data_IF_395378489204
#
_entry.id   IF_395378489204
#
_cell.length_a   1.000
_cell.length_b   1.000
_cell.length_c   1.000
_cell.angle_alpha   90.00
_cell.angle_beta   90.00
_cell.angle_gamma   90.00
#
_symmetry.space_group_name_H-M   'P 1'
#
loop_
_entity.id
_entity.type
_entity.pdbx_description
1 polymer ?
#
# COMPACT_ATOMS: atom_id res chain seq x y z
N UNK A 1 2.24 11.53 -19.09
CA UNK A 1 3.06 11.46 -19.57
C UNK A 1 1.90 9.58 -18.95
N UNK A 2 2.25 8.52 -19.60
CA UNK A 2 1.14 7.56 -19.73
C UNK A 2 1.39 7.05 -18.42
N UNK A 3 0.36 6.00 -17.61
CA UNK A 3 0.33 5.61 -16.44
C UNK A 3 1.33 4.48 -16.36
N UNK A 4 1.95 4.26 -15.36
CA UNK A 4 2.81 3.49 -14.67
C UNK A 4 2.95 1.91 -15.31
N UNK A 5 1.85 1.65 -14.47
CA UNK A 5 1.26 0.51 -15.15
C UNK A 5 0.88 -0.10 -16.28
N UNK A 6 0.70 1.03 -17.14
CA UNK A 6 0.87 0.39 -18.80
C UNK A 6 2.20 1.03 -19.36
N UNK A 7 2.90 1.76 -19.17
CA UNK A 7 3.82 1.31 -19.43
C UNK A 7 4.78 0.63 -19.36
N UNK A 8 4.82 -0.22 -17.93
CA UNK A 8 5.20 -1.33 -17.63
C UNK A 8 4.64 -2.74 -18.33
N UNK A 9 3.49 -3.08 -18.71
CA UNK A 9 3.17 -3.50 -19.56
C UNK A 9 3.13 -3.88 -20.92
N UNK A 10 3.60 -2.54 -21.38
CA UNK A 10 3.91 -2.72 -22.62
C UNK A 10 5.26 -2.69 -22.72
N UNK A 11 5.81 -2.99 -22.25
CA UNK A 11 7.67 -2.86 -21.69
C UNK A 11 8.20 -1.81 -22.19
N UNK A 12 8.12 -0.39 -21.84
CA UNK A 12 8.35 0.86 -22.27
C UNK A 12 9.04 1.46 -20.69
N UNK A 13 9.17 0.87 -19.46
CA UNK A 13 9.70 0.88 -18.37
C UNK A 13 10.11 -0.61 -17.73
N UNK A 14 11.83 -0.95 -17.46
CA UNK A 14 11.87 -2.07 -17.12
C UNK A 14 11.23 -2.66 -15.33
N UNK A 15 11.14 -1.39 -14.79
CA UNK A 15 10.87 -1.49 -13.07
C UNK A 15 9.55 -0.61 -12.83
N UNK A 16 9.03 -0.56 -11.90
CA UNK A 16 7.68 -0.09 -11.51
C UNK A 16 7.54 -0.15 -9.88
N UNK A 17 7.37 0.76 -9.32
CA UNK A 17 6.70 0.64 -7.78
C UNK A 17 5.17 0.59 -7.78
N UNK A 18 4.53 -0.40 -7.51
CA UNK A 18 3.33 -0.22 -7.36
C UNK A 18 2.95 -1.10 -6.04
N UNK A 19 1.76 -1.28 -5.73
CA UNK A 19 1.04 -2.11 -4.64
C UNK A 19 0.98 -3.11 -5.12
N UNK A 20 1.09 -4.30 -4.33
CA UNK A 20 1.08 -5.71 -4.27
C UNK A 20 0.35 -6.35 -5.21
N UNK A 21 -1.33 -5.85 -5.46
CA UNK A 21 -2.55 -6.07 -6.24
C UNK A 21 -2.16 -5.70 -7.62
N UNK A 22 -1.68 -4.79 -7.95
CA UNK A 22 -1.15 -4.85 -9.37
C UNK A 22 -0.62 -5.98 -9.99
N UNK A 23 0.01 -6.81 -9.10
CA UNK A 23 0.46 -7.77 -10.33
C UNK A 23 -0.74 -8.73 -10.92
N UNK A 24 -1.88 -8.76 -10.38
CA UNK A 24 -3.14 -9.47 -10.44
C UNK A 24 -3.59 -8.86 -12.34
N UNK A 25 -3.24 -7.64 -12.13
CA UNK A 25 -3.86 -6.65 -13.61
C UNK A 25 -3.05 -6.64 -14.05
N UNK A 26 -1.98 -6.68 -13.66
CA UNK A 26 -0.90 -7.02 -14.85
C UNK A 26 -0.74 -8.17 -15.59
N UNK A 27 -0.75 -9.38 -15.03
CA UNK A 27 -0.48 -10.78 -15.64
C UNK A 27 -2.17 -11.11 -16.10
N UNK A 28 -3.05 -10.71 -15.54
CA UNK A 28 -4.62 -10.44 -16.36
C UNK A 28 -4.54 -9.58 -17.65
N UNK A 29 -3.29 -8.31 -18.08
CA UNK A 29 -3.16 -8.11 -19.06
C UNK A 29 -2.17 -9.21 -20.06
N UNK A 30 -0.99 -9.01 -19.55
CA UNK A 30 -0.19 -9.98 -20.22
C UNK A 30 0.36 -10.78 -19.66
N UNK A 31 -0.08 -12.43 -19.36
CA UNK A 31 0.05 -13.51 -19.04
C UNK A 31 1.40 -13.78 -19.18
N UNK A 32 1.89 -13.61 -20.23
CA UNK A 32 3.56 -13.93 -20.52
C UNK A 32 4.65 -13.10 -20.23
N UNK A 33 4.20 -11.56 -19.57
CA UNK A 33 5.23 -10.97 -19.01
C UNK A 33 5.86 -11.75 -17.26
N UNK A 34 7.52 -11.95 -17.66
CA UNK A 34 8.10 -12.15 -16.48
C UNK A 34 8.00 -11.26 -15.78
N UNK A 35 7.37 -11.28 -14.47
CA UNK A 35 7.26 -10.42 -13.69
C UNK A 35 7.87 -10.91 -11.79
N UNK A 36 8.83 -10.22 -11.57
CA UNK A 36 8.92 -10.63 -9.95
C UNK A 36 8.92 -9.51 -9.26
N UNK A 37 8.61 -9.58 -7.84
CA UNK A 37 8.50 -8.50 -6.77
C UNK A 37 10.17 -8.74 -5.94
N UNK A 38 10.41 -7.23 -5.86
CA UNK A 38 11.70 -7.28 -4.73
C UNK A 38 11.48 -6.25 -3.72
N UNK A 39 12.69 -6.20 -3.06
CA UNK A 39 12.42 -4.83 -1.80
C UNK A 39 12.62 -3.59 -2.14
N UNK A 40 12.34 -2.75 -2.03
CA UNK A 40 12.70 -1.31 -2.58
C UNK A 40 14.37 -0.95 -2.51
N UNK A 41 15.20 -0.24 -2.85
CA UNK A 41 16.20 0.59 -3.17
C UNK A 41 16.60 0.75 -1.80
N UNK A 42 17.61 0.11 -1.25
CA UNK A 42 17.82 1.14 0.59
C UNK A 42 19.62 1.63 0.11
N UNK A 43 19.03 3.02 0.44
CA UNK A 43 20.41 3.97 0.20
C UNK A 43 21.47 3.59 1.68
N UNK A 44 22.76 3.21 1.26
CA UNK A 44 23.81 3.00 2.74
C UNK A 44 23.66 3.72 3.68
N UNK A 45 23.92 3.25 4.91
CA UNK A 45 23.78 3.66 6.08
C UNK A 45 22.46 4.17 6.26
N UNK A 46 21.18 4.11 5.89
CA UNK A 46 19.68 3.83 6.52
C UNK A 46 19.41 2.88 6.42
N UNK A 47 18.18 3.09 8.04
CA UNK A 47 17.41 1.57 8.23
C UNK A 47 16.15 1.95 7.41
N UNK A 48 16.19 0.48 7.21
CA UNK A 48 14.35 0.22 6.53
C UNK A 48 13.22 0.78 6.70
N UNK A 49 12.45 1.34 5.56
CA UNK A 49 11.59 2.04 6.07
C UNK A 49 10.67 1.71 4.49
N UNK A 50 9.16 1.55 5.05
CA UNK A 50 8.36 1.12 3.81
C UNK A 50 6.78 1.68 4.33
N UNK A 51 6.14 1.93 3.66
CA UNK A 51 4.89 2.40 3.46
C UNK A 51 3.40 1.34 3.90
N UNK A 52 3.03 1.49 4.84
CA UNK A 52 1.86 0.30 5.38
C UNK A 52 0.42 1.38 4.05
N UNK A 53 -0.27 0.76 3.30
CA UNK A 53 -1.16 0.38 2.74
C UNK A 53 -2.10 -0.57 2.26
N UNK A 54 -3.20 -0.47 3.32
CA UNK A 54 -4.16 -1.36 3.11
C UNK A 54 -5.76 -1.15 3.43
N UNK A 55 -6.69 -2.24 3.30
CA UNK A 55 -8.19 -2.01 3.84
C UNK A 55 -8.25 -1.96 5.22
N UNK A 56 -8.99 -1.86 5.69
CA UNK A 56 -9.66 -2.02 7.25
C UNK A 56 -10.83 -2.12 6.95
N UNK A 57 -11.63 -3.24 7.03
CA UNK A 57 -13.08 -3.67 7.52
C UNK A 57 -13.61 -3.00 8.64
N UNK A 58 -14.30 -2.34 9.24
CA UNK A 58 -15.22 -1.68 10.19
C UNK A 58 -16.82 -2.01 10.20
N UNK A 59 -17.02 -2.17 11.22
CA UNK A 59 -19.00 -2.49 11.94
C UNK A 59 -19.52 -1.04 11.89
N UNK A 60 -20.46 -1.07 11.34
CA UNK A 60 -21.59 0.38 11.01
C UNK A 60 -22.25 0.31 12.50
N UNK A 61 -21.91 1.79 13.23
CA UNK A 61 -22.39 1.92 14.21
C UNK A 61 -24.02 2.01 14.38
N UNK A 62 -24.64 2.19 13.06
CA UNK A 62 -26.21 2.44 12.42
C UNK A 62 -26.77 0.67 12.46
N UNK A 63 -25.57 -0.58 12.39
CA UNK A 63 -26.34 -1.70 12.54
C UNK A 63 -27.22 -2.40 13.48
N UNK A 64 -28.16 -2.75 12.85
CA UNK A 64 -28.76 -3.49 13.98
C UNK A 64 -28.46 -4.87 15.01
N UNK A 65 -27.58 -5.46 13.71
CA UNK A 65 -26.80 -6.63 13.86
C UNK A 65 -25.30 -6.42 14.76
N UNK A 66 -24.69 -5.52 15.26
CA UNK A 66 -23.44 -5.30 16.12
C UNK A 66 -22.62 -6.28 16.16
N UNK A 67 -23.41 -6.86 17.50
CA UNK A 67 -22.63 -8.45 17.90
C UNK A 67 -22.04 -9.44 17.22
N UNK A 68 -23.03 -9.88 15.86
CA UNK A 68 -22.81 -10.61 15.16
C UNK A 68 -21.96 -10.36 13.93
N UNK A 69 -22.06 -9.06 13.71
CA UNK A 69 -21.55 -8.05 12.82
C UNK A 69 -19.52 -8.31 13.66
N UNK A 70 -19.26 -8.07 14.65
CA UNK A 70 -18.39 -8.75 15.56
C UNK A 70 -17.82 -10.19 15.91
N UNK A 71 -19.07 -10.44 16.10
CA UNK A 71 -18.49 -12.61 16.04
C UNK A 71 -18.18 -12.64 14.60
N UNK A 72 -18.77 -12.32 13.67
CA UNK A 72 -18.20 -12.18 12.03
C UNK A 72 -16.69 -11.87 12.11
N UNK A 73 -16.49 -10.84 12.13
CA UNK A 73 -14.89 -9.73 11.86
C UNK A 73 -13.70 -11.14 12.84
N UNK A 74 -14.53 -11.62 14.37
CA UNK A 74 -13.65 -11.94 15.16
C UNK A 74 -13.27 -13.35 13.85
N UNK A 75 -14.55 -13.90 13.69
CA UNK A 75 -14.36 -15.28 12.30
C UNK A 75 -13.25 -15.08 11.21
N UNK A 76 -13.18 -14.05 10.88
CA UNK A 76 -12.36 -13.68 9.94
C UNK A 76 -10.95 -13.54 9.92
N UNK A 77 -11.09 -12.91 11.40
CA UNK A 77 -9.16 -12.66 11.82
C UNK A 77 -8.86 -14.03 12.53
N UNK A 78 -9.51 -15.09 12.55
CA UNK A 78 -9.12 -16.57 13.13
C UNK A 78 -8.34 -17.22 11.81
N UNK A 79 -7.04 -17.88 12.55
CA UNK A 79 -5.77 -18.04 11.80
C UNK A 79 -6.41 -19.17 10.84
N UNK A 80 -7.38 -20.37 11.05
CA UNK A 80 -7.66 -21.12 10.09
C UNK A 80 -8.66 -20.34 8.97
N UNK A 81 -9.45 -19.31 9.56
CA UNK A 81 -10.54 -18.56 8.46
C UNK A 81 -9.53 -18.16 7.80
N UNK A 82 -8.41 -17.40 8.09
CA UNK A 82 -7.52 -16.56 7.16
C UNK A 82 -6.74 -17.63 5.73
N UNK A 83 -6.46 -19.02 6.51
CA UNK A 83 -5.18 -19.54 5.43
C UNK A 83 -6.27 -20.21 4.97
N UNK A 84 -7.55 -20.62 5.00
CA UNK A 84 -8.56 -21.39 4.47
C UNK A 84 -8.83 -19.92 3.39
N UNK A 85 -9.13 -19.27 3.76
CA UNK A 85 -9.86 -17.94 2.64
C UNK A 85 -8.54 -17.41 1.33
N UNK A 86 -6.72 -17.45 2.08
CA UNK A 86 -5.94 -17.66 1.25
C UNK A 86 -5.62 -18.36 0.11
N UNK A 87 -5.88 -19.75 0.52
CA UNK A 87 -5.60 -21.13 -0.10
C UNK A 87 -6.97 -21.01 -1.14
N UNK A 88 -8.37 -20.63 -0.64
CA UNK A 88 -9.64 -20.84 -1.61
C UNK A 88 -9.04 -19.58 -3.41
N UNK A 89 -8.88 -18.60 -2.54
CA UNK A 89 -8.49 -17.25 -3.28
C UNK A 89 -7.52 -17.90 -4.20
N UNK A 90 -6.40 -18.56 -4.14
CA UNK A 90 -4.63 -18.90 -4.53
C UNK A 90 -5.26 -19.83 -5.71
N UNK A 91 -6.74 -20.31 -5.74
CA UNK A 91 -6.96 -21.31 -6.29
C UNK A 91 -7.52 -20.77 -7.82
N UNK A 92 -7.92 -19.54 -7.71
CA UNK A 92 -8.37 -18.91 -8.81
C UNK A 92 -7.67 -17.43 -9.51
N UNK A 93 -6.26 -17.20 -8.32
CA UNK A 93 -5.76 -16.00 -8.85
C UNK A 93 -4.51 -16.18 -8.54
N UNK A 94 -3.37 -15.68 -8.53
CA UNK A 94 -1.86 -15.97 -8.57
C UNK A 94 -1.41 -15.61 -6.72
N UNK A 95 -2.51 -15.52 -5.73
CA UNK A 95 -2.09 -15.30 -4.35
C UNK A 95 -3.60 -14.81 -4.06
N UNK A 96 -3.55 -15.28 -2.42
CA UNK A 96 -4.50 -15.12 -1.74
C UNK A 96 -4.37 -13.45 -0.96
N UNK A 97 -5.35 -13.21 -0.40
CA UNK A 97 -5.27 -11.65 0.41
C UNK A 97 -4.00 -11.82 1.56
N UNK A 98 -3.28 -11.12 1.98
CA UNK A 98 -2.19 -11.33 2.78
C UNK A 98 -2.29 -11.15 4.07
N UNK A 99 -2.12 -11.84 4.86
CA UNK A 99 -2.35 -11.85 6.29
C UNK A 99 -2.41 -10.73 7.26
N UNK A 100 -3.19 -10.35 8.10
CA UNK A 100 -3.14 -9.28 8.95
C UNK A 100 -2.56 -10.18 10.00
N UNK A 101 -2.45 -11.21 10.55
CA UNK A 101 -1.23 -11.55 11.90
C UNK A 101 0.23 -12.12 11.43
N UNK A 102 0.40 -11.20 12.05
CA UNK A 102 2.17 -11.36 12.69
C UNK A 102 2.56 -13.25 12.01
N UNK A 103 1.69 -13.77 13.19
CA UNK A 103 2.40 -15.15 13.42
C UNK A 103 2.22 -15.91 11.92
N UNK A 104 1.61 -15.03 11.11
CA UNK A 104 1.71 -16.05 9.57
C UNK A 104 2.42 -15.76 8.40
N UNK A 105 3.06 -14.82 8.78
CA UNK A 105 3.82 -13.76 8.19
C UNK A 105 5.12 -14.90 7.18
N UNK A 106 5.88 -15.37 7.55
CA UNK A 106 6.88 -16.39 7.66
C UNK A 106 6.15 -17.42 6.51
N UNK A 107 5.12 -17.90 6.60
CA UNK A 107 4.27 -18.87 5.56
C UNK A 107 4.44 -18.34 4.48
N UNK A 108 4.51 -16.58 4.09
CA UNK A 108 4.21 -16.11 2.62
C UNK A 108 5.43 -15.54 2.10
N UNK A 109 6.63 -15.52 2.78
CA UNK A 109 7.50 -14.50 2.45
C UNK A 109 8.29 -15.65 1.42
N UNK A 110 8.37 -16.62 0.87
CA UNK A 110 8.57 -17.54 -0.29
C UNK A 110 7.86 -17.31 -1.44
N UNK A 111 6.60 -16.81 -1.34
CA UNK A 111 5.63 -16.44 -2.43
C UNK A 111 6.68 -15.07 -3.32
N UNK A 112 6.14 -15.39 -4.49
CA UNK A 112 7.50 -14.85 -5.53
C UNK A 112 7.05 -13.44 -5.94
N UNK A 113 5.34 -12.99 -5.66
CA UNK A 113 4.81 -12.27 -5.94
C UNK A 113 4.16 -10.73 -4.48
N UNK A 114 4.37 -11.79 -3.48
CA UNK A 114 3.96 -10.97 -2.17
C UNK A 114 5.58 -10.81 -1.23
N UNK A 115 6.21 -12.15 -1.28
CA UNK A 115 6.84 -12.27 -0.67
C UNK A 115 7.91 -11.15 0.38
N UNK A 116 8.85 -10.36 -0.88
CA UNK A 116 8.85 -9.27 -0.47
C UNK A 116 8.36 -7.90 0.22
N UNK A 117 7.12 -8.26 -0.02
CA UNK A 117 6.10 -7.24 0.80
C UNK A 117 6.06 -7.13 1.81
N UNK A 118 5.81 -8.57 1.90
CA UNK A 118 5.48 -9.49 3.77
C UNK A 118 6.92 -9.47 4.44
N UNK A 119 7.88 -9.71 3.78
CA UNK A 119 9.40 -9.24 4.47
C UNK A 119 9.07 -7.87 4.91
N UNK A 120 8.46 -6.84 4.41
CA UNK A 120 9.04 -5.40 4.65
C UNK A 120 7.83 -4.92 5.33
N UNK A 121 7.00 -6.18 6.17
CA UNK A 121 5.55 -5.39 6.74
C UNK A 121 6.28 -4.95 8.15
N UNK A 122 7.32 -5.84 8.72
CA UNK A 122 8.08 -5.18 9.78
C UNK A 122 8.27 -3.85 10.60
N UNK A 123 8.96 -3.53 9.75
CA UNK A 123 8.79 -1.82 9.55
C UNK A 123 8.20 -1.00 8.16
N UNK A 124 6.72 -1.35 8.13
CA UNK A 124 5.83 -0.80 7.62
C UNK A 124 5.36 0.32 8.70
N UNK A 125 5.11 1.62 8.45
CA UNK A 125 4.72 2.98 8.91
C UNK A 125 3.28 3.36 8.07
N UNK A 126 2.44 2.98 8.76
CA UNK A 126 1.15 3.81 8.48
C UNK A 126 1.10 5.52 7.82
N UNK A 127 1.17 6.17 7.09
CA UNK A 127 1.14 7.67 7.11
C UNK A 127 -0.15 8.23 6.46
N UNK A 128 -0.62 9.08 6.61
CA UNK A 128 -1.52 9.78 5.68
C UNK A 128 -1.08 10.05 4.40
N UNK A 129 -0.63 9.37 3.98
CA UNK A 129 -0.67 9.33 2.24
C UNK A 129 -0.40 8.48 1.66
N UNK A 130 -2.05 7.51 2.21
CA UNK A 130 -2.51 6.62 1.45
C UNK A 130 -3.33 7.33 0.39
N UNK A 131 -3.10 6.71 -0.75
CA UNK A 131 -4.37 7.19 -2.28
C UNK A 131 -5.51 6.53 -1.90
N UNK A 132 -6.43 6.98 -2.65
CA UNK A 132 -7.28 6.02 -3.09
C UNK A 132 -8.71 6.25 -1.60
N UNK A 133 -8.46 6.93 -0.90
CA UNK A 133 -9.04 6.90 0.74
C UNK A 133 -10.41 7.40 0.47
N UNK A 134 -10.37 8.57 -1.35
CA UNK A 134 -10.94 9.60 -1.55
C UNK A 134 -11.65 10.12 -0.30
N UNK A 135 -10.69 10.28 0.93
CA UNK A 135 -11.56 11.22 2.04
C UNK A 135 -11.67 12.94 2.00
N UNK A 136 -11.30 13.23 0.57
CA UNK A 136 -11.07 15.10 0.57
C UNK A 136 -10.76 15.53 1.61
N UNK A 137 -9.66 14.93 2.30
CA UNK A 137 -9.11 14.84 3.48
C UNK A 137 -7.64 15.39 3.91
N UNK A 138 -7.20 14.13 5.27
CA UNK A 138 -5.64 13.83 5.57
C UNK A 138 -4.70 13.38 4.46
N UNK A 139 -5.25 12.95 3.50
CA UNK A 139 -4.62 11.60 2.75
C UNK A 139 -4.38 12.63 1.75
N UNK A 140 -5.49 13.40 1.04
CA UNK A 140 -5.71 13.71 -0.33
C UNK A 140 -4.78 15.44 0.18
N UNK A 141 -5.07 15.93 0.92
CA UNK A 141 -4.42 17.16 1.08
C UNK A 141 -2.89 17.31 1.63
N UNK A 142 -2.46 16.19 2.13
CA UNK A 142 -0.89 15.86 1.85
C UNK A 142 -0.41 15.24 1.00
N UNK A 143 -1.23 14.26 0.23
CA UNK A 143 -0.42 13.99 -1.33
C UNK A 143 -0.45 15.36 -2.03
N UNK A 144 -1.54 16.05 -1.99
CA UNK A 144 -1.32 17.39 -2.92
C UNK A 144 -0.09 17.96 -2.62
N UNK A 145 0.19 18.54 -1.25
CA UNK A 145 1.76 19.15 -0.72
C UNK A 145 2.89 18.60 -1.48
N UNK A 146 3.24 17.11 -1.44
CA UNK A 146 4.12 16.15 -1.77
C UNK A 146 4.50 16.40 -3.32
N UNK A 147 3.25 15.95 -4.08
CA UNK A 147 3.00 16.40 -5.27
C UNK A 147 3.28 17.78 -6.08
N UNK A 148 3.19 18.84 -5.46
CA UNK A 148 3.84 19.98 -5.92
C UNK A 148 4.58 20.24 -5.47
N UNK A 149 5.64 19.74 -4.25
CA UNK A 149 7.03 19.93 -3.71
C UNK A 149 8.07 19.01 -5.40
N UNK A 150 7.21 17.54 -5.52
CA UNK A 150 7.71 17.18 -6.64
C UNK A 150 7.71 18.10 -7.94
N UNK A 151 6.78 18.35 -8.32
CA UNK A 151 6.57 18.86 -9.55
C UNK A 151 7.51 20.38 -9.62
N UNK A 152 7.63 21.05 -8.14
CA UNK A 152 8.41 22.43 -8.05
C UNK A 152 9.30 22.19 -8.33
N UNK A 153 10.17 20.92 -7.67
CA UNK A 153 11.53 20.73 -8.36
C UNK A 153 11.89 20.06 -9.42
N UNK A 154 10.99 19.38 -10.48
CA UNK A 154 11.03 19.45 -11.70
C UNK A 154 11.42 20.28 -12.56
N UNK A 155 10.42 22.12 -11.86
CA UNK A 155 10.61 22.44 -12.35
C UNK A 155 11.74 24.04 -12.17
N UNK A 156 13.16 23.21 -11.89
CA UNK A 156 13.90 24.60 -11.54
C UNK A 156 14.00 24.31 -10.05
N UNK A 157 12.94 24.34 -9.10
CA UNK A 157 13.12 24.75 -7.33
C UNK A 157 13.80 23.61 -6.65
N UNK A 158 15.00 24.26 -5.71
CA UNK A 158 15.48 23.43 -4.74
C UNK A 158 14.81 22.42 -4.37
N UNK A 159 15.23 21.18 -3.86
CA UNK A 159 14.42 20.06 -3.12
C UNK A 159 14.20 20.32 -1.59
N UNK A 160 15.26 21.26 -1.23
CA UNK A 160 15.22 21.89 0.29
C UNK A 160 14.08 22.71 0.22
N UNK A 161 14.40 24.00 -1.06
CA UNK A 161 13.12 25.13 -0.97
C UNK A 161 11.38 24.19 -0.89
N UNK A 162 11.49 23.37 -1.66
CA UNK A 162 10.12 22.27 -2.36
C UNK A 162 9.82 21.98 -1.66
N UNK A 163 10.43 21.16 -0.41
CA UNK A 163 9.90 20.09 0.80
C UNK A 163 10.57 20.87 1.60
N UNK A 164 10.96 22.31 2.05
CA UNK A 164 10.01 23.08 3.17
C UNK A 164 8.79 23.49 2.78
N UNK A 165 8.83 24.11 1.91
CA UNK A 165 6.88 24.76 1.46
C UNK A 165 6.63 23.62 1.78
N UNK A 166 6.42 22.37 1.43
CA UNK A 166 5.36 21.17 1.73
C UNK A 166 5.39 21.17 3.33
N UNK A 167 6.45 20.84 4.05
CA UNK A 167 6.60 20.61 5.16
C UNK A 167 5.61 21.66 5.89
N UNK A 168 5.70 22.91 5.75
CA UNK A 168 4.93 24.03 6.52
C UNK A 168 3.38 23.73 6.10
N UNK A 169 2.87 23.39 4.75
CA UNK A 169 1.79 22.98 4.83
C UNK A 169 1.29 21.90 4.79
N UNK A 170 1.93 21.05 5.34
CA UNK A 170 1.16 19.53 5.68
C UNK A 170 1.27 19.81 7.19
N UNK A 171 1.93 20.94 7.66
CA UNK A 171 1.62 20.65 9.25
C UNK A 171 0.77 21.78 9.70
N UNK A 172 0.03 22.79 8.91
CA UNK A 172 -1.47 23.19 8.39
C UNK A 172 -2.15 22.06 8.30
N UNK A 173 -2.33 21.12 7.38
CA UNK A 173 -3.09 19.92 7.33
C UNK A 173 -3.03 19.27 9.00
N UNK A 174 -1.92 18.60 9.54
CA UNK A 174 -2.15 18.34 10.55
C UNK A 174 -3.09 19.23 11.89
N UNK A 175 -2.72 20.58 12.18
CA UNK A 175 -3.09 21.15 12.91
C UNK A 175 -4.58 21.37 12.79
N UNK A 176 -5.43 21.06 11.11
CA UNK A 176 -6.84 21.68 10.73
C UNK A 176 -7.35 20.11 11.17
N UNK A 177 -6.62 18.85 11.25
CA UNK A 177 -7.11 17.78 11.66
C UNK A 177 -6.90 17.29 13.36
N UNK A 178 -6.25 18.19 14.08
CA UNK A 178 -5.72 17.98 15.05
C UNK A 178 -4.96 16.23 15.63
N UNK A 179 -4.30 16.14 14.47
CA UNK A 179 -3.07 15.52 14.64
C UNK A 179 -1.71 16.24 15.43
N UNK A 180 -1.32 15.40 15.90
CA UNK A 180 -0.30 15.17 17.01
C UNK A 180 1.24 15.29 16.59
#
# INVERSE_FOLDING_TARGET
MPNNISAFIEGKVAMIIAPSWRILEIKAANADLDVKTTSLPLLSGNQPLSLASYWVEGVSKASKNQQEAWKFFALLGAKDTMTKLYQTQSSTRLFGEPYSRVDLRDSLTQNEYIGSVVDQALYMQSLPMVSRTYDKGINDEVIAYIEDAVNASMNGVSYNQAFNTASKGIEQVFKKYNIK
#
